data_IF_973892580002
#
_entry.id   IF_973892580002
#
_cell.length_a   1.000
_cell.length_b   1.000
_cell.length_c   1.000
_cell.angle_alpha   90.00
_cell.angle_beta   90.00
_cell.angle_gamma   90.00
#
_symmetry.space_group_name_H-M   'P 1'
#
loop_
_entity.id
_entity.type
_entity.pdbx_description
1 polymer ?
#
# COMPACT_ATOMS: atom_id res chain seq x y z
N UNK A 1 -2.46 13.20 14.52
CA UNK A 1 -2.10 12.77 12.54
C UNK A 1 -0.61 12.24 12.40
N UNK A 2 -0.60 10.95 11.85
CA UNK A 2 0.51 10.20 11.07
C UNK A 2 0.51 10.08 9.49
N UNK A 3 1.24 9.93 9.04
CA UNK A 3 1.37 9.84 7.51
C UNK A 3 1.90 7.98 7.67
N UNK A 4 1.70 7.00 6.79
CA UNK A 4 1.93 6.17 6.39
C UNK A 4 2.03 6.38 4.84
N UNK A 5 3.75 5.62 4.53
CA UNK A 5 3.79 5.79 3.34
C UNK A 5 4.43 4.30 2.76
N UNK A 6 3.81 3.68 2.10
CA UNK A 6 4.45 2.33 1.33
C UNK A 6 4.94 2.79 0.30
N UNK A 7 5.84 2.44 -0.04
CA UNK A 7 6.74 2.52 -1.17
C UNK A 7 7.30 0.90 -1.99
N UNK A 8 6.36 0.70 -3.07
CA UNK A 8 7.01 -0.13 -4.05
C UNK A 8 7.83 -0.04 -5.19
N UNK A 9 8.39 -0.53 -5.26
CA UNK A 9 9.28 -1.04 -6.86
C UNK A 9 8.63 -2.22 -7.43
N UNK A 10 8.31 -1.96 -8.32
CA UNK A 10 7.55 -2.71 -9.07
C UNK A 10 8.12 -3.24 -10.26
N UNK A 11 8.28 -4.82 -11.10
CA UNK A 11 8.91 -5.31 -12.13
C UNK A 11 8.95 -4.12 -13.24
N UNK A 12 9.96 -4.23 -14.27
CA UNK A 12 9.48 -3.55 -15.00
C UNK A 12 8.63 -3.84 -15.87
N UNK A 13 7.64 -2.83 -16.30
CA UNK A 13 6.56 -2.67 -17.40
C UNK A 13 5.31 -2.72 -16.40
N UNK A 14 5.51 -3.35 -15.12
CA UNK A 14 4.38 -3.67 -14.11
C UNK A 14 4.06 -2.67 -13.47
N UNK A 15 4.24 -1.44 -13.17
CA UNK A 15 4.47 -0.41 -12.13
C UNK A 15 2.78 -0.01 -12.53
N UNK A 16 2.36 0.73 -13.70
CA UNK A 16 0.70 1.02 -13.99
C UNK A 16 -0.02 0.04 -13.69
N UNK A 17 0.22 -1.56 -13.59
CA UNK A 17 -0.95 -2.48 -13.50
C UNK A 17 -0.84 -2.50 -12.12
N UNK A 18 0.18 -2.22 -10.87
CA UNK A 18 0.34 -2.74 -9.77
C UNK A 18 -0.45 -1.62 -9.18
N UNK A 19 -0.08 0.26 -9.73
CA UNK A 19 -0.57 1.43 -9.03
C UNK A 19 -1.97 1.24 -9.08
N UNK A 20 -2.49 0.55 -10.78
CA UNK A 20 -3.56 0.36 -10.44
C UNK A 20 -4.69 -0.70 -9.51
N UNK A 21 -4.49 -1.38 -9.64
CA UNK A 21 -4.47 -2.48 -8.16
C UNK A 21 -4.44 -2.18 -7.11
N UNK A 22 -3.36 -1.13 -6.64
CA UNK A 22 -3.21 -0.68 -5.38
C UNK A 22 -4.42 0.60 -5.16
N UNK A 23 -5.05 1.02 -5.86
CA UNK A 23 -6.22 2.43 -5.86
C UNK A 23 -7.14 1.43 -5.96
N UNK A 24 -7.66 0.35 -6.84
CA UNK A 24 -8.67 0.00 -6.76
C UNK A 24 -9.18 -0.67 -5.43
N UNK A 25 -7.98 -1.22 -4.55
CA UNK A 25 -8.04 -2.08 -3.18
C UNK A 25 -8.22 -0.76 -1.97
N UNK A 26 -7.63 0.57 -2.58
CA UNK A 26 -7.44 1.48 -1.47
C UNK A 26 -9.48 2.50 -1.43
N UNK A 27 -9.79 2.29 -2.79
CA UNK A 27 -10.77 2.50 -3.06
C UNK A 27 -12.27 2.08 -2.32
N UNK A 28 -11.45 0.44 -1.53
CA UNK A 28 -12.50 -0.35 -1.16
C UNK A 28 -12.48 -0.01 0.73
N UNK A 29 -11.48 0.91 0.90
CA UNK A 29 -11.42 1.50 2.56
C UNK A 29 -12.29 2.62 2.31
N UNK A 30 -13.81 2.06 3.55
CA UNK A 30 -13.80 3.37 4.01
C UNK A 30 -13.26 4.46 4.52
N UNK A 31 -13.39 5.06 4.21
CA UNK A 31 -13.32 6.64 4.88
C UNK A 31 -11.16 7.08 4.76
N UNK A 32 -11.00 6.04 3.74
CA UNK A 32 -9.35 6.16 3.10
C UNK A 32 -8.90 7.68 2.68
N UNK A 33 -8.08 8.37 3.31
CA UNK A 33 -7.33 9.84 2.76
C UNK A 33 -5.99 9.34 2.98
N UNK A 34 -5.99 9.64 1.13
CA UNK A 34 -4.58 9.21 1.10
C UNK A 34 -4.60 9.72 -0.59
N UNK A 35 -3.22 8.84 -1.11
CA UNK A 35 -2.93 8.74 -2.90
C UNK A 35 -2.42 7.69 -2.98
N UNK A 36 -2.50 6.91 -4.19
CA UNK A 36 -1.51 6.17 -5.10
C UNK A 36 -1.51 7.37 -5.99
N UNK A 37 0.22 6.98 -5.70
CA UNK A 37 1.11 7.89 -6.83
C UNK A 37 1.80 7.16 -7.32
N UNK A 38 2.58 7.53 -8.91
CA UNK A 38 3.68 6.64 -9.60
C UNK A 38 4.75 7.81 -9.64
N UNK A 39 6.25 7.40 -9.10
CA UNK A 39 7.03 8.50 -9.40
C UNK A 39 7.11 8.88 -11.08
N UNK A 40 6.93 10.04 -11.38
CA UNK A 40 6.76 10.22 -12.68
C UNK A 40 8.09 10.51 -13.55
N UNK A 41 9.13 10.81 -12.35
CA UNK A 41 10.30 11.46 -13.13
C UNK A 41 11.67 10.79 -12.29
N UNK A 42 11.76 10.49 -11.11
CA UNK A 42 13.25 10.15 -10.93
C UNK A 42 13.41 8.48 -10.51
N UNK A 43 12.10 7.64 -10.04
CA UNK A 43 12.89 6.70 -9.80
C UNK A 43 11.71 5.66 -10.74
N UNK A 44 12.35 4.89 -11.47
CA UNK A 44 11.09 4.13 -12.67
C UNK A 44 10.66 2.81 -12.01
N UNK A 45 9.48 2.29 -12.12
CA UNK A 45 8.33 1.40 -11.45
C UNK A 45 8.36 1.64 -10.05
N UNK A 46 8.45 2.78 -9.58
CA UNK A 46 7.94 3.17 -8.09
C UNK A 46 6.74 3.65 -8.13
N UNK A 47 6.05 2.93 -6.69
CA UNK A 47 4.65 3.42 -6.94
C UNK A 47 4.71 3.59 -5.17
N UNK A 48 4.04 4.53 -5.30
CA UNK A 48 3.90 5.27 -3.45
C UNK A 48 2.68 5.52 -3.26
N UNK A 49 2.14 4.59 -1.67
CA UNK A 49 0.89 4.89 -1.28
C UNK A 49 0.33 5.50 -0.24
N UNK A 50 -0.07 6.65 -0.16
CA UNK A 50 0.24 7.73 1.22
C UNK A 50 -1.26 7.61 1.89
N UNK A 51 -1.19 7.24 3.13
CA UNK A 51 -2.17 7.48 3.79
C UNK A 51 -2.63 8.09 5.12
N UNK A 52 -3.20 8.78 5.86
CA UNK A 52 -3.25 9.58 6.81
C UNK A 52 -4.13 8.16 7.95
N UNK A 53 -3.61 8.34 8.98
CA UNK A 53 -4.12 7.76 10.61
C UNK A 53 -3.63 8.28 11.56
N UNK A 54 -4.49 7.93 12.96
CA UNK A 54 -4.64 9.07 13.99
C UNK A 54 -3.43 8.13 15.20
N UNK A 55 -3.34 7.34 15.22
CA UNK A 55 -2.88 6.52 15.81
C UNK A 55 -1.91 5.25 15.26
N UNK A 56 -0.68 4.70 16.33
CA UNK A 56 -0.19 3.49 16.00
C UNK A 56 -1.31 2.57 16.40
N UNK A 57 -2.13 2.50 17.09
CA UNK A 57 -3.09 1.61 17.63
C UNK A 57 -3.84 1.39 16.22
N UNK A 58 -4.61 1.99 15.71
CA UNK A 58 -5.11 2.15 14.56
C UNK A 58 -4.51 1.19 13.17
N UNK A 59 -3.46 1.84 13.47
CA UNK A 59 -2.90 0.99 12.11
C UNK A 59 -2.51 -0.60 12.46
N UNK A 60 -2.26 -0.91 14.01
CA UNK A 60 -2.05 -2.89 14.19
C UNK A 60 -3.32 -2.97 13.94
N UNK A 61 -4.69 -2.29 14.37
CA UNK A 61 -5.95 -2.96 14.29
C UNK A 61 -5.86 -3.82 12.49
N UNK A 62 -5.86 -2.66 11.63
CA UNK A 62 -5.81 -2.36 10.06
C UNK A 62 -5.09 -3.57 10.11
N UNK A 63 -3.60 -4.00 10.30
CA UNK A 63 -2.53 -5.15 9.89
C UNK A 63 -3.22 -6.31 9.83
N UNK A 64 -4.29 -5.96 11.31
CA UNK A 64 -4.73 -7.84 12.21
C UNK A 64 -6.03 -7.93 11.20
N UNK A 65 -6.85 -6.65 10.73
CA UNK A 65 -7.95 -7.10 9.87
C UNK A 65 -7.75 -7.50 8.42
N UNK A 66 -6.17 -6.76 7.89
CA UNK A 66 -5.76 -7.58 6.81
C UNK A 66 -5.07 -8.66 7.06
N UNK A 67 -4.65 -9.50 8.06
CA UNK A 67 -4.36 -10.73 7.87
C UNK A 67 -5.23 -11.46 8.29
N UNK A 68 -6.68 -11.27 8.50
CA UNK A 68 -7.77 -12.41 9.37
C UNK A 68 -8.11 -12.40 7.61
N UNK A 69 -8.59 -10.87 6.78
CA UNK A 69 -9.05 -11.13 5.85
C UNK A 69 -8.11 -12.11 4.59
N UNK A 70 -6.85 -11.74 4.48
CA UNK A 70 -6.19 -12.86 4.02
C UNK A 70 -6.50 -14.42 4.15
N UNK A 71 -6.48 -14.58 5.43
CA UNK A 71 -6.01 -15.95 6.21
C UNK A 71 -7.80 -16.82 5.69
N UNK A 72 -8.70 -15.82 5.44
CA UNK A 72 -10.14 -16.16 4.72
C UNK A 72 -10.03 -16.62 3.09
N UNK A 73 -9.13 -16.11 2.35
CA UNK A 73 -9.00 -15.98 1.18
C UNK A 73 -9.15 -17.42 0.51
N UNK A 74 -8.17 -18.88 1.45
CA UNK A 74 -8.24 -20.16 1.31
C UNK A 74 -7.55 -20.78 -0.38
N UNK A 75 -6.74 -20.01 -0.24
CA UNK A 75 -5.49 -19.64 -1.25
C UNK A 75 -4.52 -20.15 -1.03
N UNK A 76 -3.74 -21.44 -1.16
CA UNK A 76 -2.30 -21.58 -1.30
C UNK A 76 -1.40 -20.86 -1.80
N UNK A 77 -1.56 -20.32 -3.10
CA UNK A 77 -0.90 -18.76 -3.97
C UNK A 77 -1.50 -17.73 -3.15
N UNK A 78 0.05 -16.83 -3.23
CA UNK A 78 -0.13 -15.42 -2.91
C UNK A 78 -0.61 -14.51 -3.43
N UNK A 79 -1.34 -13.32 -2.66
CA UNK A 79 -2.20 -12.37 -4.01
C UNK A 79 -1.00 -12.04 -4.88
N UNK A 80 -2.06 -12.69 -6.51
CA UNK A 80 -1.59 -11.48 -7.54
C UNK A 80 -0.25 -10.26 -7.71
N UNK A 81 -1.01 -9.80 -6.68
CA UNK A 81 -0.04 -8.61 -6.71
C UNK A 81 1.56 -8.57 -6.69
N UNK A 82 1.84 -9.75 -5.45
CA UNK A 82 3.27 -10.03 -4.81
C UNK A 82 3.77 -10.49 -6.24
N UNK A 83 3.65 -10.73 -6.97
CA UNK A 83 4.19 -10.98 -8.31
C UNK A 83 4.85 -10.12 -9.09
N UNK A 84 4.06 -8.61 -8.72
CA UNK A 84 4.16 -7.88 -9.19
C UNK A 84 5.15 -6.55 -8.82
N UNK A 85 6.06 -6.60 -7.70
CA UNK A 85 6.58 -5.73 -7.13
C UNK A 85 8.36 -6.71 -6.45
N UNK A 86 9.42 -6.38 -6.41
CA UNK A 86 10.41 -6.58 -6.58
C UNK A 86 10.71 -6.42 -5.16
N UNK A 87 10.63 -5.07 -4.62
CA UNK A 87 10.70 -4.86 -3.40
C UNK A 87 10.31 -3.39 -2.75
N UNK A 88 9.47 -3.46 -1.29
CA UNK A 88 8.86 -2.31 -0.57
C UNK A 88 9.63 -1.90 0.71
N UNK A 89 9.53 -0.73 1.23
CA UNK A 89 9.25 -0.42 2.24
C UNK A 89 8.28 0.26 3.05
N UNK A 90 8.04 0.43 4.24
CA UNK A 90 7.09 1.19 4.85
C UNK A 90 7.30 2.40 5.90
N UNK A 91 7.05 3.53 5.83
CA UNK A 91 7.54 4.31 6.67
C UNK A 91 6.10 4.88 7.54
N UNK A 92 6.84 5.41 8.57
CA UNK A 92 5.49 6.17 9.37
C UNK A 92 5.83 7.39 10.22
N UNK A 93 5.21 8.90 9.83
CA UNK A 93 5.95 9.93 9.89
C UNK A 93 4.89 10.37 10.86
N UNK A 94 5.38 11.12 12.28
CA UNK A 94 4.53 12.14 12.32
C UNK A 94 4.90 13.26 11.86
N UNK A 95 3.81 14.26 11.91
CA UNK A 95 3.74 16.02 11.47
C UNK A 95 4.05 16.50 12.47
N UNK A 96 5.04 17.15 12.38
CA UNK A 96 5.61 18.30 13.16
C UNK A 96 4.84 19.87 12.38
N UNK A 97 4.30 20.30 13.56
CA UNK A 97 3.98 21.94 13.51
C UNK A 97 5.16 23.20 13.14
#
# INVERSE_FOLDING_TARGET
>A
MLIVKETFIAKPGHAGKLAKIMKEEMDKWEGFKGHVMLDFVTSYNKIVVEYEIESLADFDKMMEDWKKEQSKAKSDKPPAYTELYQTGKREIFKIVE
#
